data_IF_495382577415
#
_entry.id   IF_495382577415
#
_cell.length_a   1.000
_cell.length_b   1.000
_cell.length_c   1.000
_cell.angle_alpha   90.00
_cell.angle_beta   90.00
_cell.angle_gamma   90.00
#
_symmetry.space_group_name_H-M   'P 1'
#
loop_
_entity.id
_entity.type
_entity.pdbx_description
1 polymer ?
#
# COMPACT_ATOMS: atom_id res chain seq x y z
N UNK A 1 5.62 26.12 27.78
CA UNK A 1 4.55 25.78 26.56
C UNK A 1 5.68 24.69 25.63
N UNK A 2 5.75 23.67 25.96
CA UNK A 2 6.27 22.46 25.18
C UNK A 2 6.30 22.52 24.01
N UNK A 3 6.50 23.15 22.50
CA UNK A 3 6.18 21.95 21.03
C UNK A 3 6.30 20.74 21.23
N UNK A 4 5.35 20.09 21.46
CA UNK A 4 5.23 18.77 21.85
C UNK A 4 5.00 18.40 20.43
N UNK A 5 5.17 16.73 20.52
CA UNK A 5 4.44 15.52 18.91
C UNK A 5 2.85 16.20 18.91
N UNK A 6 2.40 16.12 19.97
CA UNK A 6 1.01 16.88 19.82
C UNK A 6 0.45 17.76 19.10
N UNK A 7 1.20 19.13 18.56
CA UNK A 7 1.37 20.03 17.76
C UNK A 7 1.32 19.54 16.79
N UNK A 8 2.36 18.94 16.33
CA UNK A 8 2.64 17.71 14.75
C UNK A 8 1.98 17.37 14.21
N UNK A 9 1.18 16.64 15.35
CA UNK A 9 0.13 15.97 14.84
C UNK A 9 -1.55 16.37 14.44
N UNK A 10 -1.96 17.57 15.09
CA UNK A 10 -2.31 18.70 15.25
C UNK A 10 -2.38 19.09 13.52
N UNK A 11 -1.52 19.80 13.49
CA UNK A 11 -0.83 20.66 12.23
C UNK A 11 -1.05 19.54 10.71
N UNK A 12 -0.85 18.16 11.23
CA UNK A 12 -0.81 17.21 9.76
C UNK A 12 -2.18 16.70 10.01
N UNK A 13 -3.35 16.49 10.41
CA UNK A 13 -4.16 16.45 10.21
C UNK A 13 -4.91 17.58 9.36
N UNK A 14 -4.90 19.12 9.42
CA UNK A 14 -5.13 19.99 8.76
C UNK A 14 -4.63 20.17 7.24
N UNK A 15 -3.40 19.92 7.44
CA UNK A 15 -2.93 19.82 6.08
C UNK A 15 -3.87 19.17 5.11
N UNK A 16 -3.93 17.50 6.16
CA UNK A 16 -4.81 16.04 5.40
C UNK A 16 -5.74 16.75 4.69
N UNK A 17 -6.69 17.38 5.48
CA UNK A 17 -7.79 18.14 5.27
C UNK A 17 -7.94 18.75 4.37
N UNK A 18 -7.02 19.89 4.45
CA UNK A 18 -6.78 20.94 3.38
C UNK A 18 -6.63 20.41 1.69
N UNK A 19 -5.06 19.25 1.71
CA UNK A 19 -4.55 18.80 0.44
C UNK A 19 -5.46 17.17 -0.06
N UNK A 20 -6.25 17.05 1.12
CA UNK A 20 -7.13 15.97 0.77
C UNK A 20 -6.42 14.35 0.83
N UNK A 21 -7.19 13.16 1.05
CA UNK A 21 -6.20 11.94 0.74
C UNK A 21 -5.61 11.49 0.37
N UNK A 22 -6.05 11.83 -1.33
CA UNK A 22 -6.07 11.23 -2.65
C UNK A 22 -4.12 11.89 -3.00
N UNK A 23 -4.45 13.57 -2.96
CA UNK A 23 -2.80 13.91 -3.32
C UNK A 23 -1.88 13.47 -2.63
N UNK A 24 -2.05 13.06 -1.15
CA UNK A 24 -1.33 13.02 -0.08
C UNK A 24 -0.30 11.35 -0.41
N UNK A 25 -1.67 10.69 -0.63
CA UNK A 25 -1.26 9.43 -0.70
C UNK A 25 -0.05 8.92 -2.29
N UNK A 26 -0.76 9.68 -3.17
CA UNK A 26 0.08 9.50 -4.44
C UNK A 26 1.55 10.38 -4.24
N UNK A 27 1.63 11.65 -3.14
CA UNK A 27 2.91 11.80 -3.36
C UNK A 27 4.01 10.74 -2.50
N UNK A 28 3.12 10.84 -1.49
CA UNK A 28 3.81 10.01 -0.56
C UNK A 28 3.94 8.62 -1.17
N UNK A 29 3.23 7.88 -1.88
CA UNK A 29 4.03 7.16 -2.88
C UNK A 29 5.41 6.81 -3.54
N UNK A 30 5.43 8.02 -4.28
CA UNK A 30 7.11 8.60 -5.09
C UNK A 30 7.89 8.79 -4.13
N UNK A 31 7.63 9.54 -3.07
CA UNK A 31 8.89 10.18 -2.03
C UNK A 31 9.08 8.34 -1.19
N UNK A 32 8.79 7.82 -1.14
CA UNK A 32 8.41 6.38 -0.40
C UNK A 32 9.56 5.31 -1.37
N UNK A 33 9.10 5.35 -2.81
CA UNK A 33 10.51 4.60 -3.58
C UNK A 33 11.63 5.34 -3.84
N UNK A 34 11.57 6.73 -4.24
CA UNK A 34 12.49 7.11 -3.41
C UNK A 34 13.68 7.01 -2.22
N UNK A 35 12.88 7.31 -1.03
CA UNK A 35 13.58 6.77 0.21
C UNK A 35 14.11 5.32 0.38
N UNK A 36 13.23 4.64 -0.02
CA UNK A 36 13.79 3.46 -0.24
C UNK A 36 14.96 2.70 -1.20
N UNK A 37 14.92 2.94 -2.21
CA UNK A 37 15.69 3.08 -3.23
C UNK A 37 17.17 3.58 -2.69
N UNK A 38 17.07 4.97 -2.10
CA UNK A 38 18.08 5.88 -1.37
C UNK A 38 18.93 4.49 -0.15
N UNK A 39 17.53 4.43 0.44
CA UNK A 39 18.18 3.53 1.63
C UNK A 39 18.76 1.91 1.13
N UNK A 40 18.26 1.08 -0.32
CA UNK A 40 18.83 -0.19 -0.56
C UNK A 40 20.31 0.42 -1.21
N UNK A 41 20.28 1.53 -1.70
CA UNK A 41 21.81 1.84 -2.50
C UNK A 41 22.54 1.84 -0.98
N UNK A 42 22.47 2.82 -0.30
CA UNK A 42 22.98 2.98 1.22
C UNK A 42 23.48 1.29 1.80
N UNK A 43 22.63 0.21 1.94
CA UNK A 43 22.78 -0.98 2.13
C UNK A 43 23.81 -1.87 0.81
N UNK A 44 23.46 -1.33 -0.53
CA UNK A 44 24.30 -2.10 -1.38
C UNK A 44 25.80 -1.16 -0.88
N UNK A 45 25.78 0.03 -0.72
CA UNK A 45 27.14 0.72 -0.34
C UNK A 45 28.17 0.08 0.86
N UNK A 46 27.59 -0.39 1.94
CA UNK A 46 28.21 -1.09 2.90
C UNK A 46 28.37 -2.43 2.56
N UNK A 47 27.38 -3.24 1.97
CA UNK A 47 27.63 -4.79 1.64
C UNK A 47 28.61 -4.92 0.33
N UNK A 48 29.37 -4.30 -0.34
CA UNK A 48 30.33 -4.16 -1.02
C UNK A 48 31.80 -3.60 -0.39
N UNK A 49 31.57 -3.69 0.72
CA UNK A 49 32.84 -3.58 1.71
C UNK A 49 32.89 -5.13 1.95
N UNK A 50 32.30 -6.18 1.55
CA UNK A 50 32.26 -7.47 2.49
C UNK A 50 32.13 -8.83 1.32
N UNK A 51 31.64 -8.65 -0.42
CA UNK A 51 31.11 -9.61 -1.01
C UNK A 51 30.77 -11.28 -0.88
N UNK A 52 30.76 -11.86 -1.32
CA UNK A 52 29.68 -11.87 -2.77
C UNK A 52 28.01 -11.77 -2.86
N UNK A 53 27.79 -11.50 -4.06
CA UNK A 53 26.28 -11.27 -4.61
C UNK A 53 25.49 -12.27 -4.92
N UNK A 54 24.29 -11.98 -5.72
CA UNK A 54 22.82 -11.07 -5.41
C UNK A 54 21.84 -11.65 -5.35
N UNK A 55 20.71 -11.51 -4.97
CA UNK A 55 19.38 -11.03 -4.54
C UNK A 55 18.45 -10.22 -5.18
N UNK A 56 18.56 -9.84 -6.51
CA UNK A 56 17.18 -9.22 -7.11
C UNK A 56 16.41 -10.17 -7.44
N UNK A 57 15.63 -10.28 -6.44
CA UNK A 57 14.17 -10.78 -6.58
C UNK A 57 13.71 -9.20 -6.62
N UNK A 58 12.44 -8.76 -7.48
CA UNK A 58 11.32 -9.50 -7.99
C UNK A 58 10.57 -8.91 -7.48
N UNK A 59 9.97 -7.47 -7.18
CA UNK A 59 8.25 -7.10 -7.04
C UNK A 59 7.86 -6.30 -8.12
N UNK A 60 7.80 -6.73 -9.78
CA UNK A 60 7.11 -5.56 -10.57
C UNK A 60 6.26 -6.96 -11.47
N UNK A 61 5.65 -7.63 -10.62
CA UNK A 61 4.47 -8.10 -11.41
C UNK A 61 3.12 -8.50 -10.23
N UNK A 62 2.60 -7.30 -10.19
CA UNK A 62 1.17 -7.47 -9.84
C UNK A 62 0.95 -5.98 -9.83
N UNK A 63 0.48 -5.24 -11.14
CA UNK A 63 -0.82 -4.71 -11.20
C UNK A 63 -1.33 -4.69 -12.52
N UNK A 64 -2.69 -5.25 -12.45
CA UNK A 64 -3.43 -4.97 -13.31
C UNK A 64 -4.04 -5.81 -14.85
N UNK A 65 -4.68 -6.65 -14.00
CA UNK A 65 -6.16 -6.74 -14.30
C UNK A 65 -7.28 -6.71 -13.77
N UNK A 66 -8.04 -5.43 -14.76
CA UNK A 66 -9.48 -4.86 -13.88
C UNK A 66 -10.38 -6.36 -13.82
N UNK A 67 -10.32 -7.63 -13.17
CA UNK A 67 -11.19 -8.22 -13.34
C UNK A 67 -12.50 -7.76 -12.77
N UNK A 68 -13.34 -6.95 -14.06
CA UNK A 68 -15.10 -6.43 -13.70
C UNK A 68 -15.59 -7.97 -13.43
N UNK A 69 -16.18 -8.38 -11.65
CA UNK A 69 -16.61 -9.11 -11.67
C UNK A 69 -17.31 -9.17 -10.32
N UNK A 70 -18.10 -7.91 -10.33
CA UNK A 70 -19.09 -7.62 -9.58
C UNK A 70 -20.35 -8.98 -9.10
N UNK A 71 -20.43 -9.80 -8.38
CA UNK A 71 -21.30 -10.33 -7.75
C UNK A 71 -20.91 -12.33 -6.97
N UNK A 72 -21.09 -11.39 -5.48
CA UNK A 72 -21.46 -12.69 -4.83
C UNK A 72 -21.68 -12.14 -3.16
N UNK A 73 -23.28 -11.64 -2.99
CA UNK A 73 -23.58 -11.68 -1.71
C UNK A 73 -24.68 -12.22 -1.57
N UNK A 74 -24.58 -13.28 -1.10
CA UNK A 74 -26.11 -13.89 -0.49
C UNK A 74 -27.42 -14.00 -0.78
N UNK A 75 -27.91 -14.71 -1.69
CA UNK A 75 -29.71 -15.42 -1.18
C UNK A 75 -29.90 -16.51 -1.74
N UNK A 76 -29.30 -17.31 -0.64
CA UNK A 76 -29.63 -19.13 -0.90
C UNK A 76 -31.01 -18.85 -0.34
N UNK A 77 -32.27 -18.60 -1.06
CA UNK A 77 -33.89 -19.88 -0.84
C UNK A 77 -33.72 -20.59 -1.25
N UNK A 78 -33.56 -21.79 -0.09
CA UNK A 78 -34.43 -22.94 -0.17
C UNK A 78 -36.08 -22.33 0.04
N UNK A 79 -37.23 -23.14 -1.16
CA UNK A 79 -37.93 -23.70 -1.54
C UNK A 79 -38.38 -24.40 -2.29
N UNK A 80 -38.22 -25.80 -2.06
CA UNK A 80 -39.58 -26.57 -2.35
C UNK A 80 -39.71 -26.60 -3.65
N UNK A 81 -39.03 -28.04 -4.57
CA UNK A 81 -40.15 -28.38 -5.68
C UNK A 81 -39.75 -30.12 -5.10
N UNK A 82 -40.69 -30.88 -4.62
CA UNK A 82 -41.21 -32.02 -4.69
C UNK A 82 -41.03 -32.38 -6.57
N UNK A 83 -40.62 -33.65 -6.51
CA UNK A 83 -41.83 -34.70 -6.01
C UNK A 83 -40.91 -35.86 -6.13
N UNK A 84 -41.28 -36.99 -5.18
CA UNK A 84 -41.12 -38.41 -4.99
C UNK A 84 -41.92 -39.20 -5.43
N UNK A 85 -42.11 -39.75 -6.71
CA UNK A 85 -43.04 -41.17 -7.05
C UNK A 85 -43.02 -42.41 -6.10
#
# INVERSE_FOLDING_TARGET
MSIGIWQIIIVAIIVVLLFGRGKISELMGDVAKGITSFKKGLREAEELDAQPAPKLEQQAADVATPEVGGAQAESEKDKAATPSA
#
